data_IF_066370323059
#
_entry.id   IF_066370323059
#
_cell.length_a   1.000
_cell.length_b   1.000
_cell.length_c   1.000
_cell.angle_alpha   90.00
_cell.angle_beta   90.00
_cell.angle_gamma   90.00
#
_symmetry.space_group_name_H-M   'P 1'
#
loop_
_entity.id
_entity.type
_entity.pdbx_description
1 polymer ?
#
# COMPACT_ATOMS: atom_id res chain seq x y z
N UNK A 1 -0.62 -15.29 7.98
CA UNK A 1 -0.65 -16.75 8.32
C UNK A 1 -1.13 -16.95 10.29
N UNK A 2 -1.05 -15.30 10.97
CA UNK A 2 -1.57 -15.63 11.91
C UNK A 2 -3.48 -15.67 11.80
N UNK A 3 -4.09 -15.52 11.12
CA UNK A 3 -4.94 -15.58 10.72
C UNK A 3 -5.94 -16.63 10.50
N UNK A 4 -4.94 -17.87 10.11
CA UNK A 4 -5.03 -19.14 10.15
C UNK A 4 -4.73 -19.77 11.33
N UNK A 5 -4.54 -19.32 11.95
CA UNK A 5 -4.41 -20.02 13.69
C UNK A 5 -5.38 -19.33 14.90
N UNK A 6 -6.72 -18.97 13.66
CA UNK A 6 -8.18 -18.11 14.72
C UNK A 6 -8.21 -17.44 15.83
N UNK A 7 -6.91 -16.63 15.68
CA UNK A 7 -6.36 -15.58 16.46
C UNK A 7 -6.65 -14.34 15.93
N UNK A 8 -8.24 -14.14 16.11
CA UNK A 8 -8.94 -12.72 15.37
C UNK A 8 -7.43 -11.18 16.09
N UNK A 9 -6.77 -11.02 14.74
CA UNK A 9 -5.87 -10.07 14.86
C UNK A 9 -6.99 -8.80 15.43
N UNK A 10 -6.42 -8.08 15.98
CA UNK A 10 -7.57 -6.59 16.36
C UNK A 10 -7.61 -5.65 14.91
N UNK A 11 -8.83 -5.64 14.79
CA UNK A 11 -9.03 -4.96 13.53
C UNK A 11 -8.06 -2.96 12.91
N UNK A 12 -7.82 -2.94 14.18
CA UNK A 12 -6.72 -1.55 14.37
C UNK A 12 -5.34 -2.44 13.84
N UNK A 13 -4.87 -3.54 14.59
CA UNK A 13 -3.12 -4.06 13.95
C UNK A 13 -3.55 -3.91 12.62
N UNK A 14 -4.25 -4.68 12.08
CA UNK A 14 -4.73 -5.21 10.55
C UNK A 14 -4.60 -4.19 9.70
N UNK A 15 -5.48 -3.03 10.06
CA UNK A 15 -4.90 -1.13 9.57
C UNK A 15 -3.57 -0.82 9.41
N UNK A 16 -2.81 -0.68 11.13
CA UNK A 16 -2.07 0.07 10.50
C UNK A 16 -0.84 -0.93 9.57
N UNK A 17 -0.69 -2.70 9.65
CA UNK A 17 -0.43 -3.15 8.86
C UNK A 17 -0.49 -2.79 7.14
N UNK A 18 -1.45 -2.61 6.97
CA UNK A 18 -1.71 -2.59 5.75
C UNK A 18 -1.60 -1.37 5.34
N UNK A 19 -1.46 -0.12 6.29
CA UNK A 19 -1.48 1.30 6.15
C UNK A 19 0.35 1.33 5.90
N UNK A 20 0.94 0.79 6.76
CA UNK A 20 2.44 0.67 6.47
C UNK A 20 2.81 -0.28 5.13
N UNK A 21 2.13 -1.09 4.43
CA UNK A 21 2.43 -1.79 3.55
C UNK A 21 2.24 -0.57 2.41
N UNK A 22 1.37 0.05 2.12
CA UNK A 22 0.72 1.09 0.89
C UNK A 22 2.48 2.10 1.49
N UNK A 23 2.32 2.80 2.33
CA UNK A 23 3.81 3.49 2.62
C UNK A 23 4.68 2.45 1.78
N UNK A 24 4.97 1.68 2.34
CA UNK A 24 6.31 0.92 1.82
C UNK A 24 5.86 0.86 0.16
N UNK A 25 4.86 0.79 -0.54
CA UNK A 25 4.34 0.73 -2.07
C UNK A 25 4.88 1.96 -2.59
N UNK A 26 4.45 3.27 -1.67
CA UNK A 26 4.95 4.39 -2.57
C UNK A 26 6.15 4.75 -2.10
N UNK A 27 7.12 4.30 -1.25
CA UNK A 27 8.36 4.93 -0.87
C UNK A 27 9.58 3.75 -2.27
N UNK A 28 9.03 2.82 -2.42
CA UNK A 28 9.92 1.50 -3.56
C UNK A 28 9.46 2.57 -4.72
N UNK A 29 7.95 2.96 -5.16
CA UNK A 29 7.86 3.70 -6.54
C UNK A 29 8.79 4.85 -6.68
N UNK A 30 8.91 5.47 -5.52
CA UNK A 30 9.85 6.67 -5.27
C UNK A 30 11.51 6.28 -6.08
N UNK A 31 11.63 5.30 -5.17
CA UNK A 31 12.78 4.59 -5.86
C UNK A 31 13.07 4.21 -7.45
N UNK A 32 11.92 3.71 -7.60
CA UNK A 32 12.23 3.42 -9.18
C UNK A 32 11.43 4.16 -9.80
N UNK A 33 11.17 4.97 -9.81
CA UNK A 33 11.26 6.32 -10.57
C UNK A 33 12.53 7.39 -10.61
N UNK A 34 13.26 7.36 -9.01
CA UNK A 34 14.78 7.53 -9.15
C UNK A 34 15.46 6.76 -10.42
N UNK A 35 15.70 5.51 -10.20
CA UNK A 35 16.38 4.51 -10.80
C UNK A 35 16.29 4.74 -12.45
N UNK A 36 14.70 4.85 -12.63
CA UNK A 36 14.61 5.34 -14.05
C UNK A 36 14.91 6.49 -14.15
N UNK A 37 15.02 7.33 -13.88
CA UNK A 37 15.77 9.03 -14.45
C UNK A 37 17.20 9.03 -14.36
N UNK A 38 17.34 7.95 -13.80
CA UNK A 38 19.12 7.72 -13.92
C UNK A 38 19.24 6.72 -15.08
N UNK A 39 19.01 6.05 -15.27
CA UNK A 39 18.94 5.42 -16.45
C UNK A 39 18.51 6.02 -17.71
N UNK A 40 17.79 7.04 -17.60
CA UNK A 40 17.62 8.29 -19.14
C UNK A 40 18.85 9.05 -18.74
N UNK A 41 19.18 9.39 -18.10
CA UNK A 41 20.46 9.86 -17.99
C UNK A 41 21.87 9.72 -18.16
N UNK A 42 21.71 8.12 -18.89
CA UNK A 42 23.03 7.23 -19.03
C UNK A 42 23.79 7.02 -18.13
N UNK A 43 23.02 6.95 -17.14
CA UNK A 43 24.46 6.69 -16.18
C UNK A 43 24.01 5.26 -16.34
N UNK A 44 25.24 4.98 -16.26
CA UNK A 44 25.53 2.95 -15.87
C UNK A 44 24.83 2.67 -14.34
N UNK A 45 23.35 2.17 -14.59
CA UNK A 45 22.48 1.39 -13.16
C UNK A 45 22.81 -0.08 -14.01
N UNK A 46 22.98 -1.12 -12.33
CA UNK A 46 22.54 -2.59 -12.93
C UNK A 46 21.29 -2.36 -13.07
N UNK A 47 20.77 -2.51 -13.74
CA UNK A 47 19.31 -2.48 -14.65
C UNK A 47 19.08 -3.08 -16.05
N UNK A 48 18.59 -4.54 -15.86
CA UNK A 48 17.98 -4.81 -17.10
C UNK A 48 16.58 -4.07 -17.60
N UNK A 49 16.77 -3.82 -18.93
CA UNK A 49 15.36 -3.06 -19.12
C UNK A 49 14.41 -3.54 -19.05
N UNK A 50 14.40 -4.89 -19.45
CA UNK A 50 12.92 -5.79 -19.13
C UNK A 50 12.79 -5.91 -17.56
N UNK A 51 13.78 -6.13 -16.72
CA UNK A 51 13.36 -6.06 -15.30
C UNK A 51 12.83 -5.04 -14.85
N UNK A 52 13.45 -3.89 -14.92
CA UNK A 52 12.69 -2.82 -14.88
C UNK A 52 11.47 -2.56 -15.07
N UNK A 53 11.00 -3.18 -16.49
CA UNK A 53 9.75 -2.96 -16.98
C UNK A 53 8.62 -3.87 -16.46
N UNK A 54 8.92 -5.14 -15.99
CA UNK A 54 8.31 -5.91 -14.88
C UNK A 54 7.87 -5.19 -13.67
N UNK A 55 9.14 -4.92 -13.16
CA UNK A 55 8.96 -3.99 -11.64
C UNK A 55 7.89 -3.01 -11.59
N UNK A 56 8.39 -1.74 -12.60
CA UNK A 56 6.87 -0.80 -12.75
C UNK A 56 5.67 -1.53 -12.88
N UNK A 57 5.03 -1.88 -13.91
CA UNK A 57 4.04 -2.94 -13.77
C UNK A 57 3.43 -3.32 -12.75
N UNK A 58 4.31 -4.23 -12.28
CA UNK A 58 4.06 -4.83 -10.96
C UNK A 58 3.62 -3.88 -9.91
N UNK A 59 4.58 -2.57 -10.12
CA UNK A 59 3.93 -2.04 -8.70
C UNK A 59 2.91 -0.53 -8.85
N UNK A 60 2.84 -0.58 -10.21
CA UNK A 60 1.34 0.34 -10.76
C UNK A 60 0.27 -0.59 -10.01
N UNK A 61 0.30 -1.69 -10.84
CA UNK A 61 -0.80 -2.71 -10.28
C UNK A 61 -1.08 -2.54 -8.89
N UNK A 62 0.01 -2.82 -7.83
CA UNK A 62 0.06 -3.05 -6.47
C UNK A 62 -0.47 -1.60 -5.53
N UNK A 63 0.03 -0.40 -6.43
CA UNK A 63 -0.56 0.89 -6.08
C UNK A 63 -2.31 0.61 -6.44
N UNK A 64 -2.58 0.55 -7.52
CA UNK A 64 -4.11 0.61 -7.97
C UNK A 64 -4.97 -0.04 -6.97
N UNK A 65 -4.36 -1.66 -7.10
CA UNK A 65 -5.30 -2.31 -5.76
C UNK A 65 -5.24 -1.93 -4.73
N UNK A 66 -4.12 -1.37 -3.88
CA UNK A 66 -4.00 -0.74 -2.56
C UNK A 66 -4.93 0.42 -2.52
N UNK A 67 -5.01 1.33 -3.63
CA UNK A 67 -5.32 2.93 -3.59
C UNK A 67 -7.22 2.81 -3.67
N UNK A 68 -7.57 1.56 -4.42
CA UNK A 68 -8.77 0.84 -4.16
C UNK A 68 -9.37 0.41 -2.81
N UNK A 69 -8.34 -0.35 -2.56
CA UNK A 69 -8.59 -1.28 -1.02
C UNK A 69 -8.33 -0.19 0.18
N UNK A 70 -7.80 1.05 -0.41
CA UNK A 70 -7.80 2.29 1.11
C UNK A 70 -8.74 3.05 0.71
N UNK A 71 -9.22 3.40 -0.02
CA UNK A 71 -10.68 4.20 -0.73
C UNK A 71 -11.79 3.48 -0.44
N UNK A 72 -11.80 2.09 -0.54
CA UNK A 72 -13.38 1.70 0.10
C UNK A 72 -13.05 0.87 1.68
N UNK A 73 -11.99 0.92 2.20
CA UNK A 73 -11.83 0.54 3.44
C UNK A 73 -11.73 1.72 4.42
N UNK A 74 -11.31 3.09 4.05
CA UNK A 74 -11.01 4.27 4.57
C UNK A 74 -12.21 5.09 4.19
N UNK A 75 -11.90 5.63 3.11
CA UNK A 75 -13.12 6.90 2.45
C UNK A 75 -14.20 6.16 2.35
N UNK A 76 -14.85 5.42 1.67
CA UNK A 76 -15.70 4.57 2.04
C UNK A 76 -16.54 4.25 2.86
N UNK A 77 -15.65 3.40 3.99
CA UNK A 77 -16.06 2.26 4.87
C UNK A 77 -15.27 3.12 6.10
N UNK A 78 -14.79 4.41 6.01
CA UNK A 78 -14.35 4.81 7.65
C UNK A 78 -15.39 5.59 7.80
N UNK A 79 -15.90 6.38 7.42
CA UNK A 79 -17.42 7.37 7.61
C UNK A 79 -18.27 6.23 8.78
N UNK A 80 -18.35 5.12 8.14
CA UNK A 80 -19.54 4.22 9.03
C UNK A 80 -19.20 3.84 10.56
N UNK A 81 -17.46 3.19 10.57
CA UNK A 81 -16.94 2.77 11.88
C UNK A 81 -16.83 4.33 12.48
N UNK A 82 -16.28 5.23 12.18
CA UNK A 82 -16.10 6.42 12.95
C UNK A 82 -17.48 7.44 13.40
N UNK A 83 -18.00 7.01 12.53
CA UNK A 83 -19.87 7.48 13.43
C UNK A 83 -20.17 6.35 14.24
N UNK A 84 -19.77 5.41 14.41
CA UNK A 84 -19.99 4.12 15.39
C UNK A 84 -19.64 3.96 16.56
N UNK A 85 -18.07 3.92 16.00
CA UNK A 85 -17.31 4.55 17.69
C UNK A 85 -17.56 6.15 18.35
N UNK A 86 -18.09 6.62 17.21
CA UNK A 86 -18.51 8.08 18.34
C UNK A 86 -19.89 7.61 18.55
N UNK A 87 -20.58 7.01 18.73
CA UNK A 87 -22.07 6.88 19.28
C UNK A 87 -21.68 6.34 20.67
N UNK A 88 -20.95 5.23 20.29
CA UNK A 88 -20.82 4.23 21.41
C UNK A 88 -19.73 5.16 22.64
N UNK A 89 -19.30 6.41 22.23
CA UNK A 89 -18.67 6.79 23.43
C UNK A 89 -19.06 8.33 24.23
N UNK A 90 -20.69 8.49 23.61
CA UNK A 90 -22.16 9.12 24.14
C UNK A 90 -22.71 8.67 24.61
N UNK A 91 -23.03 6.92 25.32
CA UNK A 91 -23.68 6.60 26.10
C UNK A 91 -22.70 5.75 27.47
#
# INVERSE_FOLDING_TARGET
>A
MLRSYGIKVPAWVARNITTMQILQFVITHFILFHVGYLTYQGVKVDNTAGVYWYCLLMEMSYVALFGNFYFQSYVKGGGKKFIAEKSKKSE
#
